data_IF_797236774109
#
_entry.id   IF_797236774109
#
_cell.length_a   1.000
_cell.length_b   1.000
_cell.length_c   1.000
_cell.angle_alpha   90.00
_cell.angle_beta   90.00
_cell.angle_gamma   90.00
#
_symmetry.space_group_name_H-M   'P 1'
#
loop_
_entity.id
_entity.type
_entity.pdbx_description
1 polymer ?
#
# COMPACT_ATOMS: atom_id res chain seq x y z
N UNK A 1 16.57 17.96 -13.87
CA UNK A 1 14.58 17.13 -13.99
C UNK A 1 14.77 16.06 -12.85
N UNK A 2 15.68 15.05 -13.01
CA UNK A 2 15.13 13.84 -12.38
C UNK A 2 15.92 14.17 -10.68
N UNK A 3 16.92 14.94 -10.17
CA UNK A 3 17.48 15.52 -9.11
C UNK A 3 15.86 15.85 -8.25
N UNK A 4 15.02 16.87 -8.99
CA UNK A 4 13.80 17.40 -8.27
C UNK A 4 12.64 16.11 -7.95
N UNK A 5 12.52 14.97 -8.99
CA UNK A 5 11.65 13.64 -8.78
C UNK A 5 11.92 13.08 -7.56
N UNK A 6 13.29 12.77 -7.41
CA UNK A 6 14.35 11.97 -6.36
C UNK A 6 13.97 13.06 -5.07
N UNK A 7 14.54 14.35 -5.29
CA UNK A 7 14.27 14.97 -3.78
C UNK A 7 12.88 15.07 -3.18
N UNK A 8 11.68 15.50 -4.28
CA UNK A 8 10.34 15.36 -3.87
C UNK A 8 9.71 14.11 -3.40
N UNK A 9 10.32 12.70 -3.80
CA UNK A 9 9.99 11.65 -3.34
C UNK A 9 10.66 11.45 -2.17
N UNK A 10 11.91 11.96 -2.00
CA UNK A 10 12.66 11.84 -0.50
C UNK A 10 11.73 12.67 0.02
N UNK A 11 11.07 14.02 0.45
CA UNK A 11 10.45 14.57 0.97
C UNK A 11 9.36 14.31 1.08
N UNK A 12 8.63 13.80 0.23
CA UNK A 12 6.87 12.92 0.35
C UNK A 12 7.30 11.81 1.54
N UNK A 13 8.32 11.02 1.02
CA UNK A 13 8.57 9.24 2.13
C UNK A 13 8.32 9.83 3.54
N UNK A 14 9.42 11.02 3.49
CA UNK A 14 9.66 11.87 5.08
C UNK A 14 8.51 11.99 5.54
N UNK A 15 7.68 12.97 5.52
CA UNK A 15 6.51 13.19 5.69
C UNK A 15 5.25 11.94 6.12
N UNK A 16 5.33 11.08 4.83
CA UNK A 16 4.70 10.00 4.88
C UNK A 16 5.17 9.04 6.36
N UNK A 17 6.51 8.67 6.48
CA UNK A 17 7.09 8.06 7.54
C UNK A 17 6.55 8.72 9.09
N UNK A 18 6.86 10.13 8.97
CA UNK A 18 6.24 11.15 10.32
C UNK A 18 5.05 10.51 10.81
N UNK A 19 3.96 11.00 9.61
CA UNK A 19 2.59 10.42 9.91
C UNK A 19 2.48 9.44 10.24
N UNK A 20 2.59 8.05 9.56
CA UNK A 20 2.49 6.48 9.93
C UNK A 20 2.78 6.28 10.82
N UNK A 21 3.86 6.59 11.39
CA UNK A 21 4.83 6.81 12.62
C UNK A 21 3.73 7.32 14.08
N UNK A 22 3.15 7.99 13.82
CA UNK A 22 2.61 8.76 14.41
C UNK A 22 1.41 8.09 14.79
N UNK A 23 0.87 7.64 13.65
CA UNK A 23 -0.92 6.97 13.84
C UNK A 23 -0.11 5.53 14.11
N UNK A 24 1.03 4.59 14.17
CA UNK A 24 1.05 3.29 14.06
C UNK A 24 0.59 2.62 12.72
N UNK A 25 0.78 3.12 11.93
CA UNK A 25 0.30 2.35 10.55
C UNK A 25 1.50 1.63 9.59
N UNK A 26 0.94 0.58 9.02
CA UNK A 26 1.55 -0.31 8.27
C UNK A 26 2.16 0.20 7.07
N UNK A 27 1.74 0.97 6.36
CA UNK A 27 2.28 2.58 5.83
C UNK A 27 3.23 2.79 6.04
N UNK A 28 3.89 3.10 7.46
CA UNK A 28 5.49 3.79 8.05
C UNK A 28 6.54 2.37 7.79
N UNK A 29 6.27 0.76 6.93
CA UNK A 29 7.19 0.31 6.48
C UNK A 29 7.39 1.00 4.95
N UNK A 30 6.41 1.03 4.34
CA UNK A 30 6.13 1.60 2.78
C UNK A 30 6.94 2.74 2.70
N UNK A 31 7.06 3.52 3.59
CA UNK A 31 7.45 4.79 3.69
C UNK A 31 8.77 4.46 4.20
N UNK A 32 8.93 4.20 4.63
CA UNK A 32 10.66 3.35 5.09
C UNK A 32 11.37 3.13 3.85
N UNK A 33 10.69 2.26 3.26
CA UNK A 33 11.38 1.83 1.75
C UNK A 33 11.56 3.03 1.34
N UNK A 34 10.64 3.47 0.58
CA UNK A 34 10.71 4.89 -0.44
C UNK A 34 11.65 6.18 0.17
N UNK A 35 11.56 6.36 1.56
CA UNK A 35 12.61 6.84 1.87
C UNK A 35 14.41 6.34 1.97
N UNK A 36 14.34 5.37 2.12
CA UNK A 36 15.68 4.91 1.66
C UNK A 36 16.57 4.58 0.75
N UNK A 37 15.13 4.37 -0.85
CA UNK A 37 15.18 4.07 -1.80
C UNK A 37 15.66 5.49 -2.65
N UNK A 38 14.90 6.94 -2.18
CA UNK A 38 14.94 7.77 -2.71
C UNK A 38 16.32 8.57 -2.10
N UNK A 39 16.84 8.23 -0.99
CA UNK A 39 18.04 8.82 -0.11
C UNK A 39 18.92 8.30 -1.19
N UNK A 40 19.07 7.10 -1.62
CA UNK A 40 20.10 6.94 -2.34
C UNK A 40 20.53 7.46 -4.06
N UNK A 41 19.43 7.41 -4.83
CA UNK A 41 19.48 8.29 -5.68
C UNK A 41 20.07 10.09 -5.87
N UNK A 42 19.32 10.26 -4.32
CA UNK A 42 19.89 11.81 -4.16
C UNK A 42 21.33 11.71 -3.88
N UNK A 43 21.61 11.00 -3.17
CA UNK A 43 22.89 10.87 -2.66
C UNK A 43 24.02 10.69 -3.68
N UNK A 44 23.83 9.84 -4.72
CA UNK A 44 24.48 9.05 -5.87
C UNK A 44 24.49 10.66 -6.61
N UNK A 45 23.24 11.50 -7.19
CA UNK A 45 23.32 12.74 -7.62
C UNK A 45 24.13 13.72 -7.12
N UNK A 46 24.14 14.14 -5.96
CA UNK A 46 24.85 15.03 -5.01
C UNK A 46 26.13 14.74 -4.93
N UNK A 47 26.75 13.71 -5.23
CA UNK A 47 28.10 13.11 -4.63
C UNK A 47 28.96 13.34 -5.86
N UNK A 48 28.30 12.23 -7.27
CA UNK A 48 28.40 12.10 -8.51
C UNK A 48 28.71 13.03 -9.44
N UNK A 49 27.55 13.84 -9.44
CA UNK A 49 26.75 14.62 -11.03
C UNK A 49 27.30 16.35 -10.52
N UNK A 50 27.40 16.42 -9.07
CA UNK A 50 27.74 17.82 -9.11
C UNK A 50 28.93 18.05 -8.26
N UNK A 51 30.18 16.72 -8.29
CA UNK A 51 31.23 16.94 -7.67
C UNK A 51 31.57 18.08 -5.97
N UNK A 52 30.17 17.92 -5.25
CA UNK A 52 30.37 18.13 -3.76
C UNK A 52 31.19 17.44 -2.88
N UNK A 53 32.15 17.74 -2.79
CA UNK A 53 33.33 17.28 -2.12
C UNK A 53 33.06 17.10 -0.96
N UNK A 54 33.03 18.15 -0.09
CA UNK A 54 32.56 17.81 1.20
C UNK A 54 31.02 17.04 1.69
N UNK A 55 30.01 16.72 0.67
CA UNK A 55 29.17 15.77 1.21
C UNK A 55 29.51 14.62 0.50
N UNK A 56 30.59 14.24 -0.71
CA UNK A 56 31.40 12.86 -0.96
C UNK A 56 32.00 12.63 0.60
N UNK A 57 33.03 13.29 1.30
CA UNK A 57 33.44 13.15 2.40
C UNK A 57 32.70 12.84 3.67
N UNK A 58 31.92 13.50 3.55
CA UNK A 58 30.64 12.78 4.68
C UNK A 58 29.66 11.56 4.58
N UNK A 59 29.57 11.79 3.26
CA UNK A 59 27.97 10.48 2.95
C UNK A 59 28.87 9.54 2.10
N UNK A 60 29.74 9.54 1.16
CA UNK A 60 30.50 8.65 0.23
C UNK A 60 30.04 7.16 0.96
N UNK A 61 31.04 6.65 1.79
CA UNK A 61 30.93 5.57 2.49
C UNK A 61 29.77 5.03 3.53
N UNK A 62 29.98 6.20 4.04
CA UNK A 62 29.32 5.96 5.53
C UNK A 62 27.58 5.54 5.40
N UNK A 63 26.86 5.75 3.86
CA UNK A 63 25.75 5.38 3.93
C UNK A 63 25.57 4.14 3.38
N UNK A 64 26.81 3.71 3.61
CA UNK A 64 26.71 1.99 2.82
C UNK A 64 25.29 1.12 3.71
N UNK A 65 25.64 1.23 5.38
CA UNK A 65 24.68 0.32 5.72
C UNK A 65 23.43 0.61 5.69
N UNK A 66 22.83 2.09 5.45
CA UNK A 66 21.27 2.05 4.95
C UNK A 66 20.87 1.27 3.73
N UNK A 67 21.94 0.71 2.96
CA UNK A 67 21.60 0.41 1.72
C UNK A 67 20.84 -1.60 2.01
N UNK A 68 21.31 -1.85 3.44
CA UNK A 68 20.72 -3.03 3.51
C UNK A 68 19.49 -3.03 4.36
N UNK A 69 18.99 -1.63 4.54
CA UNK A 69 17.57 -1.30 4.99
C UNK A 69 16.54 -1.37 3.76
N UNK A 70 16.56 -1.22 3.03
CA UNK A 70 15.54 -0.73 1.68
C UNK A 70 14.81 -1.81 1.58
N UNK A 71 15.44 -2.95 1.01
CA UNK A 71 14.58 -4.27 0.87
C UNK A 71 13.97 -5.15 1.98
N UNK A 72 14.57 -5.32 3.13
CA UNK A 72 14.00 -5.04 4.26
C UNK A 72 12.57 -4.41 5.08
N UNK A 73 12.74 -3.36 4.54
CA UNK A 73 11.23 -2.63 4.58
C UNK A 73 10.06 -3.01 3.19
N UNK A 74 10.84 -2.82 2.26
CA UNK A 74 9.56 -3.60 1.40
C UNK A 74 8.91 -5.00 1.88
N UNK A 75 9.91 -5.76 2.61
CA UNK A 75 9.73 -7.06 2.94
C UNK A 75 8.52 -7.33 4.18
N UNK A 76 8.86 -6.25 5.00
CA UNK A 76 7.79 -6.43 6.15
C UNK A 76 6.83 -5.22 5.64
N UNK A 77 7.16 -4.48 4.54
CA UNK A 77 5.32 -3.85 3.77
C UNK A 77 4.75 -4.93 3.50
N UNK A 78 5.16 -5.59 2.68
CA UNK A 78 4.44 -7.11 2.51
C UNK A 78 3.95 -7.90 3.24
N UNK A 79 4.83 -8.18 4.11
CA UNK A 79 4.29 -8.97 5.61
C UNK A 79 3.37 -8.48 6.36
N UNK A 80 3.19 -7.07 6.41
CA UNK A 80 2.20 -6.37 7.13
C UNK A 80 0.93 -6.42 6.73
N UNK A 81 0.94 -6.47 5.34
CA UNK A 81 -0.67 -6.83 4.33
C UNK A 81 -1.18 -7.87 5.06
N UNK A 82 -0.67 -8.94 5.89
CA UNK A 82 -1.75 -9.76 6.00
C UNK A 82 -2.48 -9.82 7.70
N UNK A 83 -3.80 -10.29 7.59
CA UNK A 83 -4.86 -10.03 7.87
C UNK A 83 -4.54 -9.82 9.87
N UNK A 84 -3.81 -10.78 10.12
CA UNK A 84 -3.17 -10.75 11.35
C UNK A 84 -1.62 -10.58 11.73
N UNK A 85 -1.06 -9.85 11.38
CA UNK A 85 0.39 -9.54 11.27
C UNK A 85 0.61 -8.81 12.51
N UNK A 86 1.42 -9.55 13.10
CA UNK A 86 2.21 -8.63 14.30
C UNK A 86 3.62 -8.64 14.50
N UNK A 87 4.39 -7.52 14.42
CA UNK A 87 5.56 -7.29 14.50
C UNK A 87 6.09 -8.66 15.82
N UNK A 88 7.22 -9.48 15.21
CA UNK A 88 7.71 -10.43 15.72
C UNK A 88 9.65 -10.10 16.09
N UNK A 89 9.79 -10.26 17.35
CA UNK A 89 11.63 -10.65 17.84
C UNK A 89 11.97 -10.74 16.52
N UNK A 90 11.58 -11.91 16.47
CA UNK A 90 12.29 -12.11 15.12
C UNK A 90 12.90 -11.46 13.92
N UNK A 91 11.95 -10.85 13.58
CA UNK A 91 12.10 -9.64 12.17
C UNK A 91 13.26 -8.76 12.64
N UNK A 92 13.69 -8.49 13.67
CA UNK A 92 15.05 -7.67 13.99
C UNK A 92 16.29 -8.36 13.50
N UNK A 93 16.07 -9.45 13.16
CA UNK A 93 17.06 -10.19 12.22
C UNK A 93 17.48 -9.73 10.37
N UNK A 94 15.95 -9.16 9.87
CA UNK A 94 16.24 -8.50 8.74
C UNK A 94 17.17 -7.74 8.44
N UNK A 95 17.56 -6.55 10.00
CA UNK A 95 18.08 -5.57 9.76
C UNK A 95 20.26 -5.98 10.46
N UNK A 96 20.27 -6.89 10.89
CA UNK A 96 21.27 -7.52 11.06
C UNK A 96 22.32 -7.51 9.69
N UNK A 97 22.24 -7.54 9.04
CA UNK A 97 23.30 -7.08 7.72
C UNK A 97 23.49 -5.60 7.72
N UNK A 98 22.72 -4.39 7.72
CA UNK A 98 23.31 -3.47 7.77
C UNK A 98 23.64 -3.16 9.30
N UNK A 99 23.68 -3.36 10.54
CA UNK A 99 24.54 -3.64 11.46
C UNK A 99 25.84 -4.26 11.70
N UNK A 100 26.34 -4.91 10.95
CA UNK A 100 27.59 -5.85 10.54
C UNK A 100 28.29 -4.74 9.88
N UNK A 101 27.34 -4.35 8.71
CA UNK A 101 27.93 -3.18 7.88
C UNK A 101 28.58 -1.86 8.47
N UNK A 102 27.59 -1.38 9.71
CA UNK A 102 28.17 -0.44 10.07
C UNK A 102 29.30 -0.96 10.88
N UNK A 103 29.44 -2.00 11.86
CA UNK A 103 30.64 -1.99 12.54
C UNK A 103 31.85 -1.98 11.53
N UNK A 104 31.63 -2.42 10.31
CA UNK A 104 32.73 -2.91 9.06
C UNK A 104 32.99 -2.13 8.07
N UNK A 105 32.22 -0.80 8.81
CA UNK A 105 32.76 0.24 8.63
C UNK A 105 33.20 1.56 9.31
N UNK A 106 33.47 1.31 10.44
CA UNK A 106 33.69 1.72 11.61
C UNK A 106 35.49 2.41 11.32
N UNK A 107 36.24 2.03 11.32
CA UNK A 107 37.42 2.97 10.92
C UNK A 107 37.62 3.85 9.93
N UNK A 108 36.50 3.58 8.79
CA UNK A 108 36.26 4.52 8.15
C UNK A 108 35.52 5.70 8.69
N UNK A 109 34.37 5.40 9.57
CA UNK A 109 33.73 6.42 10.65
C UNK A 109 34.52 7.22 11.17
N UNK A 110 35.30 6.62 11.87
CA UNK A 110 36.42 7.15 13.11
C UNK A 110 37.60 8.24 12.38
N UNK A 111 38.02 8.10 10.63
CA UNK A 111 39.13 9.01 10.56
C UNK A 111 38.41 10.46 10.45
N UNK A 112 39.29 11.30 10.27
CA UNK A 112 38.96 12.82 10.92
C UNK A 112 38.46 13.03 9.16
N UNK A 113 37.88 14.40 9.35
CA UNK A 113 36.81 14.71 8.03
C UNK A 113 38.20 15.18 6.92
N UNK A 114 39.03 15.55 7.66
CA UNK A 114 40.44 16.19 6.70
C UNK A 114 40.71 14.94 5.72
N UNK A 115 41.19 13.57 6.50
CA UNK A 115 41.61 12.69 5.94
C UNK A 115 40.35 11.76 5.40
N UNK A 116 39.00 12.00 5.11
CA UNK A 116 38.12 11.99 4.49
C UNK A 116 37.85 12.90 3.07
N UNK A 117 38.03 14.07 3.12
CA UNK A 117 38.35 14.95 1.88
C UNK A 117 39.32 14.54 0.56
N UNK A 118 40.77 14.57 1.19
CA UNK A 118 41.75 13.66 0.64
C UNK A 118 41.17 12.48 -0.21
N UNK A 119 40.83 11.90 0.64
CA UNK A 119 40.04 10.53 0.17
C UNK A 119 38.80 10.35 -1.29
N UNK A 120 37.89 11.76 -0.42
CA UNK A 120 36.86 11.97 -1.37
C UNK A 120 37.75 12.40 -3.18
N UNK A 121 38.44 13.30 -2.44
CA UNK A 121 39.20 14.02 -4.12
C UNK A 121 39.78 12.82 -4.66
N UNK A 122 40.45 11.18 -4.27
CA UNK A 122 40.70 10.13 -5.09
C UNK A 122 39.60 9.73 -5.70
N UNK A 123 38.27 9.36 -5.21
CA UNK A 123 37.59 8.73 -5.31
C UNK A 123 36.44 9.05 -6.80
N UNK A 124 36.01 11.08 -6.51
CA UNK A 124 35.28 12.10 -6.80
C UNK A 124 35.93 11.48 -8.75
N UNK A 125 37.55 11.83 -8.51
CA UNK A 125 38.36 11.15 -9.76
C UNK A 125 38.08 9.97 -10.39
N UNK A 126 38.50 9.08 -9.84
CA UNK A 126 37.72 7.76 -10.04
C UNK A 126 37.31 6.54 -8.97
N UNK A 127 36.13 6.12 -9.27
CA UNK A 127 35.29 5.90 -8.14
C UNK A 127 35.52 4.53 -8.07
N UNK A 128 36.63 3.55 -8.55
CA UNK A 128 36.87 2.26 -7.83
C UNK A 128 37.90 2.52 -6.84
N UNK A 129 38.46 3.77 -6.37
CA UNK A 129 39.12 3.88 -5.91
C UNK A 129 38.39 4.15 -3.84
N UNK A 130 36.79 4.09 -4.36
CA UNK A 130 36.33 4.11 -3.30
C UNK A 130 36.34 2.42 -2.55
N UNK A 131 36.66 1.38 -3.65
CA UNK A 131 36.94 0.09 -2.88
C UNK A 131 38.29 0.03 -1.71
N UNK A 132 38.92 1.11 -1.87
CA UNK A 132 40.58 1.04 -0.82
C UNK A 132 39.86 1.56 0.41
N UNK A 133 39.07 1.99 0.66
CA UNK A 133 38.73 2.71 1.90
C UNK A 133 38.56 1.36 3.23
N UNK A 134 39.24 2.35 4.19
CA UNK A 134 39.91 1.80 5.43
C UNK A 134 38.39 0.80 6.05
N UNK A 135 38.07 -0.61 6.33
CA UNK A 135 37.31 -1.30 6.68
C UNK A 135 38.05 -2.51 7.93
N UNK A 136 37.13 -3.10 8.74
CA UNK A 136 37.50 -4.02 10.07
C UNK A 136 37.38 -5.08 9.47
N UNK A 137 37.00 -6.04 8.62
CA UNK A 137 37.35 -7.29 8.52
C UNK A 137 36.84 -7.67 7.48
N UNK A 138 35.62 -6.93 6.45
CA UNK A 138 35.37 -7.37 5.53
C UNK A 138 36.35 -5.78 3.94
N UNK A 139 36.96 -6.15 3.02
CA UNK A 139 37.18 -5.14 2.19
C UNK A 139 35.68 -4.80 1.78
N UNK A 140 36.17 -3.23 1.29
CA UNK A 140 34.92 -2.54 1.02
C UNK A 140 34.38 -2.73 -0.73
N UNK A 141 35.28 -3.77 -1.41
CA UNK A 141 34.90 -4.09 -2.54
C UNK A 141 34.17 -5.52 -2.97
N UNK A 142 34.50 -6.51 -1.60
CA UNK A 142 33.62 -7.48 -0.93
C UNK A 142 32.47 -6.87 -0.82
N UNK A 143 32.27 -6.06 0.43
CA UNK A 143 30.88 -5.60 0.87
C UNK A 143 30.13 -5.25 -0.14
N UNK A 144 30.38 -4.49 -1.63
CA UNK A 144 30.06 -3.57 -2.65
C UNK A 144 29.03 -5.36 -3.70
N UNK A 145 29.68 -6.02 -2.74
CA UNK A 145 29.22 -7.06 -3.83
C UNK A 145 28.05 -8.42 -3.26
N UNK A 146 28.31 -8.04 -1.69
CA UNK A 146 26.94 -8.74 -1.04
C UNK A 146 25.68 -8.03 -1.36
N UNK A 147 25.91 -6.59 -1.65
CA UNK A 147 24.54 -5.74 -1.70
C UNK A 147 23.97 -6.44 -1.99
N UNK A 148 23.92 -6.17 -4.10
CA UNK A 148 23.02 -7.14 -4.79
C UNK A 148 22.83 -7.90 -4.31
N UNK A 149 23.53 -9.40 -4.02
CA UNK A 149 23.14 -10.31 -3.82
C UNK A 149 22.10 -10.43 -2.50
N UNK A 150 22.27 -10.25 -1.06
CA UNK A 150 21.31 -9.62 -0.38
C UNK A 150 20.16 -9.26 -0.95
N UNK A 151 19.97 -8.06 -1.46
CA UNK A 151 18.74 -7.91 -2.50
C UNK A 151 18.18 -8.41 -3.16
N UNK A 152 18.59 -9.25 -4.00
CA UNK A 152 17.72 -10.83 -4.44
C UNK A 152 17.33 -11.69 -3.83
N UNK A 153 17.58 -12.19 -2.76
CA UNK A 153 17.46 -12.72 -1.71
C UNK A 153 16.13 -12.29 -1.03
N UNK A 154 16.60 -11.11 -0.21
CA UNK A 154 15.56 -10.45 0.22
C UNK A 154 14.36 -10.73 -0.48
N UNK A 155 14.14 -10.40 -2.05
CA UNK A 155 13.41 -10.07 -3.06
C UNK A 155 12.39 -11.32 -3.15
N UNK A 156 13.45 -12.66 -3.71
CA UNK A 156 12.74 -13.56 -3.46
C UNK A 156 12.17 -14.24 -2.43
N UNK A 157 12.33 -13.82 -1.24
CA UNK A 157 12.00 -14.06 -0.23
C UNK A 157 10.56 -13.09 0.13
N UNK A 158 10.77 -11.60 -0.82
CA UNK A 158 9.39 -11.15 -0.60
C UNK A 158 7.93 -12.11 -1.48
N UNK A 159 8.71 -12.04 -2.84
CA UNK A 159 7.97 -12.27 -3.51
C UNK A 159 7.21 -13.72 -3.45
N UNK A 160 7.89 -14.94 -3.12
CA UNK A 160 7.45 -15.90 -2.43
C UNK A 160 6.61 -15.67 -1.03
N UNK A 161 6.70 -14.99 -0.25
CA UNK A 161 5.25 -14.10 0.57
C UNK A 161 4.59 -13.69 0.03
N UNK A 162 4.50 -12.86 -0.62
CA UNK A 162 3.37 -12.56 -1.65
C UNK A 162 2.45 -13.47 -2.23
N UNK A 163 3.25 -14.19 -3.05
CA UNK A 163 2.26 -15.16 -3.71
C UNK A 163 1.89 -16.53 -2.61
N UNK A 164 2.51 -17.14 -1.66
CA UNK A 164 2.06 -17.96 -0.35
C UNK A 164 0.71 -16.77 0.55
N UNK A 165 0.61 -15.30 0.68
CA UNK A 165 -0.27 -14.84 1.34
C UNK A 165 -1.10 -14.20 0.68
N UNK A 166 -1.29 -14.32 -0.77
CA UNK A 166 -1.85 -13.80 -2.06
C UNK A 166 -3.72 -13.53 -1.69
N UNK A 167 -3.95 -14.69 -1.34
CA UNK A 167 -5.54 -15.01 -0.86
C UNK A 167 -6.16 -14.52 0.43
N UNK A 168 -4.90 -14.57 0.98
CA UNK A 168 -4.89 -13.60 2.72
C UNK A 168 -4.75 -12.65 3.16
N UNK A 169 -4.40 -11.69 1.38
CA UNK A 169 -4.19 -9.97 2.02
C UNK A 169 -5.98 -9.43 2.40
N UNK A 170 -5.98 -8.80 2.93
CA UNK A 170 -7.12 -7.80 3.29
C UNK A 170 -7.26 -7.07 1.76
N UNK A 171 -6.88 -7.35 0.94
CA UNK A 171 -6.71 -6.34 -0.61
C UNK A 171 -8.13 -7.39 -1.78
N UNK A 172 -8.78 -8.63 -0.82
CA UNK A 172 -9.70 -8.82 -1.87
C UNK A 172 -11.05 -8.39 -1.77
N UNK A 173 -11.12 -7.02 -0.89
CA UNK A 173 -12.30 -6.05 -0.83
C UNK A 173 -11.72 -5.07 -2.00
N UNK A 174 -11.21 -4.43 -1.98
CA UNK A 174 -10.74 -3.13 -2.49
C UNK A 174 -10.49 -3.75 -4.06
N UNK A 175 -11.50 -3.50 -4.91
CA UNK A 175 -11.34 -3.63 -6.53
C UNK A 175 -10.13 -2.63 -6.54
N UNK A 176 -9.25 -3.91 -7.68
CA UNK A 176 -7.75 -3.40 -8.23
C UNK A 176 -6.37 -3.25 -8.13
N UNK A 177 -6.34 -2.11 -7.16
CA UNK A 177 -4.65 -1.44 -6.89
C UNK A 177 -4.23 -2.07 -6.36
N UNK A 178 -4.33 -2.64 -5.05
CA UNK A 178 -3.01 -2.84 -3.98
C UNK A 178 -2.04 -3.79 -4.67
N UNK A 179 -2.77 -5.02 -4.92
CA UNK A 179 -1.72 -5.66 -5.60
C UNK A 179 -1.03 -5.18 -6.98
N UNK A 180 -1.76 -4.92 -7.49
CA UNK A 180 -0.76 -4.08 -8.75
C UNK A 180 0.34 -2.91 -8.16
N UNK A 181 -0.20 -2.43 -7.28
CA UNK A 181 0.95 -1.69 -6.67
C UNK A 181 2.81 -2.21 -6.04
N UNK A 182 2.04 -3.19 -5.26
CA UNK A 182 2.94 -4.38 -4.51
C UNK A 182 3.71 -5.07 -5.60
N UNK A 183 3.07 -5.59 -6.67
CA UNK A 183 3.82 -6.00 -7.90
C UNK A 183 4.92 -5.12 -8.89
N UNK A 184 4.14 -3.91 -9.46
CA UNK A 184 4.99 -3.10 -9.71
C UNK A 184 6.01 -2.61 -8.74
N UNK A 185 5.82 -2.23 -7.57
CA UNK A 185 7.39 -2.12 -6.37
C UNK A 185 7.90 -3.57 -6.93
N UNK A 186 7.66 -4.88 -6.42
CA UNK A 186 8.66 -5.89 -6.46
C UNK A 186 9.11 -5.86 -7.97
N UNK A 187 8.08 -5.35 -9.05
CA UNK A 187 9.28 -5.53 -10.61
C UNK A 187 10.10 -4.15 -10.76
N UNK A 188 9.96 -3.21 -10.06
CA UNK A 188 11.18 -2.62 -10.14
C UNK A 188 12.20 -2.26 -9.28
N UNK A 189 11.79 -3.05 -7.88
CA UNK A 189 13.13 -3.05 -6.68
C UNK A 189 14.03 -4.43 -7.57
N UNK A 190 13.00 -5.39 -8.26
CA UNK A 190 13.55 -6.14 -9.30
C UNK A 190 14.63 -6.07 -10.13
N UNK A 191 14.34 -4.69 -10.56
CA UNK A 191 14.83 -4.47 -12.16
C UNK A 191 16.34 -3.86 -11.71
N UNK A 192 15.88 -3.25 -10.33
CA UNK A 192 17.16 -2.24 -9.62
C UNK A 192 18.07 -3.13 -9.37
N UNK A 193 17.77 -4.18 -8.50
CA UNK A 193 18.70 -5.51 -8.00
C UNK A 193 19.44 -6.26 -8.99
N UNK A 194 18.85 -6.32 -9.84
CA UNK A 194 19.54 -7.39 -11.85
C UNK A 194 20.56 -5.85 -12.06
N UNK A 195 19.76 -4.82 -12.27
CA UNK A 195 20.85 -3.85 -13.01
C UNK A 195 22.07 -3.75 -11.97
N UNK A 196 22.06 -3.72 -10.34
CA UNK A 196 23.42 -3.83 -9.70
C UNK A 196 24.18 -4.59 -9.92
N UNK A 197 23.27 -6.38 -9.78
CA UNK A 197 24.34 -6.94 -9.68
C UNK A 197 24.75 -7.53 -11.29
N UNK A 198 24.27 -7.14 -12.56
CA UNK A 198 24.78 -7.52 -13.89
C UNK A 198 26.37 -5.83 -13.84
N UNK A 199 25.56 -4.80 -12.59
CA UNK A 199 26.95 -4.08 -13.43
C UNK A 199 28.22 -4.59 -11.91
N UNK A 200 28.08 -4.72 -11.26
CA UNK A 200 28.96 -5.58 -10.34
C UNK A 200 29.52 -6.72 -10.64
N UNK A 201 28.80 -7.08 -11.64
CA UNK A 201 29.81 -8.76 -12.08
C UNK A 201 30.59 -8.59 -13.44
N UNK A 202 30.17 -6.92 -14.30
CA UNK A 202 30.53 -7.20 -15.17
C UNK A 202 32.10 -6.23 -14.73
N UNK A 203 31.89 -5.29 -13.81
CA UNK A 203 33.21 -5.20 -13.20
C UNK A 203 34.41 -6.17 -12.75
N UNK A 204 34.00 -6.93 -12.25
CA UNK A 204 34.45 -7.63 -11.80
C UNK A 204 34.81 -9.00 -12.80
N UNK A 205 34.51 -9.47 -13.74
CA UNK A 205 34.52 -10.04 -14.71
C UNK A 205 36.07 -9.05 -16.10
N UNK A 206 35.88 -7.83 -15.91
CA UNK A 206 36.32 -7.27 -17.18
C UNK A 206 38.00 -6.86 -15.75
N UNK A 207 37.93 -6.68 -14.71
CA UNK A 207 39.32 -6.64 -14.06
C UNK A 207 40.11 -8.18 -13.58
N UNK A 208 39.39 -9.00 -14.33
CA UNK A 208 39.77 -10.59 -13.53
C UNK A 208 40.45 -11.32 -14.88
N UNK A 209 39.43 -10.84 -15.79
CA UNK A 209 39.21 -11.81 -16.98
C UNK A 209 39.10 -11.29 -18.50
N UNK A 210 39.35 -9.69 -18.69
CA UNK A 210 39.66 -9.01 -19.80
C UNK A 210 37.98 -9.38 -20.65
N UNK A 211 37.18 -9.43 -20.25
CA UNK A 211 35.65 -10.22 -20.69
C UNK A 211 35.04 -8.81 -20.53
N UNK A 212 34.36 -8.74 -21.89
CA UNK A 212 33.92 -7.32 -22.16
C UNK A 212 32.42 -7.49 -22.89
N UNK A 213 31.67 -8.57 -22.11
CA UNK A 213 30.23 -8.01 -22.36
C UNK A 213 29.25 -7.76 -22.63
N UNK A 214 29.83 -6.12 -21.43
CA UNK A 214 29.50 -4.89 -21.34
C UNK A 214 30.22 -3.81 -21.09
N UNK A 215 31.70 -3.98 -21.98
CA UNK A 215 32.24 -3.02 -22.26
C UNK A 215 31.99 -1.36 -22.77
N UNK A 216 30.77 -1.67 -23.43
CA UNK A 216 29.91 -0.67 -24.47
C UNK A 216 29.47 0.22 -23.88
N UNK A 217 28.61 -0.49 -22.83
CA UNK A 217 27.54 0.39 -22.03
C UNK A 217 28.14 1.22 -21.09
N UNK A 218 28.08 2.68 -21.32
CA UNK A 218 28.93 3.25 -20.78
C UNK A 218 28.37 3.77 -19.03
N UNK A 219 29.43 3.74 -18.16
CA UNK A 219 28.34 3.88 -16.67
C UNK A 219 27.10 5.05 -16.70
N UNK A 220 27.01 6.14 -17.39
CA UNK A 220 26.36 7.11 -17.51
C UNK A 220 24.72 6.81 -17.94
N UNK A 221 25.33 5.45 -18.97
CA UNK A 221 24.03 4.57 -19.47
C UNK A 221 22.97 3.77 -18.45
N UNK A 222 23.88 3.25 -17.78
CA UNK A 222 23.51 2.54 -16.31
C UNK A 222 22.55 3.42 -15.48
N UNK A 223 23.22 4.42 -14.89
CA UNK A 223 23.01 5.19 -14.42
C UNK A 223 21.66 6.41 -14.42
N UNK A 224 21.85 6.11 -15.80
CA UNK A 224 20.27 7.22 -16.26
C UNK A 224 19.21 6.41 -16.27
N UNK A 225 19.64 4.75 -16.44
CA UNK A 225 18.34 3.85 -16.13
C UNK A 225 17.75 3.50 -14.55
N UNK A 226 18.98 3.59 -14.20
CA UNK A 226 18.46 3.50 -12.64
C UNK A 226 17.70 4.20 -12.36
N UNK A 227 18.03 6.27 -12.86
CA UNK A 227 17.55 6.67 -12.53
C UNK A 227 16.10 6.75 -12.66
N UNK A 228 15.66 6.47 -13.87
CA UNK A 228 14.38 6.88 -14.73
C UNK A 228 13.37 5.42 -13.93
N UNK A 229 13.99 4.00 -13.56
CA UNK A 229 13.54 3.58 -12.10
C UNK A 229 12.76 3.96 -11.45
N UNK A 230 13.92 4.79 -10.27
CA UNK A 230 13.38 5.72 -9.33
C UNK A 230 12.50 6.79 -9.60
N UNK A 231 12.30 7.21 -10.51
CA UNK A 231 11.05 8.01 -11.05
C UNK A 231 10.23 7.25 -11.23
N UNK A 232 9.98 6.01 -11.87
CA UNK A 232 8.68 5.37 -12.31
C UNK A 232 8.56 4.84 -10.94
N UNK A 233 8.95 4.43 -9.47
CA UNK A 233 8.93 4.28 -8.67
C UNK A 233 8.06 5.24 -7.94
N UNK A 234 8.64 6.56 -7.94
CA UNK A 234 7.68 7.67 -7.32
C UNK A 234 6.71 7.90 -8.11
N UNK A 235 6.29 7.73 -9.56
CA UNK A 235 5.01 7.77 -10.10
C UNK A 235 4.09 7.18 -9.53
N UNK A 236 4.32 5.73 -9.38
CA UNK A 236 3.86 4.81 -8.39
C UNK A 236 3.18 5.18 -7.53
N UNK A 237 3.79 6.13 -6.53
CA UNK A 237 2.40 6.73 -5.40
C UNK A 237 1.59 7.60 -5.78
N UNK A 238 1.94 8.40 -6.62
CA UNK A 238 0.61 9.46 -7.73
C UNK A 238 -0.35 8.49 -8.04
N UNK A 239 -0.16 7.41 -8.65
CA UNK A 239 -1.47 6.73 -8.91
C UNK A 239 -2.19 5.95 -8.11
N UNK A 240 -1.49 5.95 -6.71
CA UNK A 240 -1.92 4.89 -6.20
C UNK A 240 -1.88 5.84 -4.52
N UNK A 241 -2.23 6.80 -4.26
CA UNK A 241 -2.29 7.30 -3.32
C UNK A 241 -3.31 6.80 -1.81
N UNK A 242 -4.33 6.13 -2.47
CA UNK A 242 -5.40 5.39 -1.88
C UNK A 242 -3.97 4.11 -0.44
N UNK A 243 -3.11 4.00 -1.09
CA UNK A 243 -2.45 3.26 -0.35
C UNK A 243 -1.73 3.63 1.09
N UNK A 244 -1.53 4.63 0.83
CA UNK A 244 -1.00 5.70 1.81
C UNK A 244 -1.50 6.31 2.82
N UNK A 245 -3.14 6.04 2.49
CA UNK A 245 -4.44 6.83 3.07
C UNK A 245 -4.84 5.99 3.69
N UNK A 246 -5.05 4.80 2.84
CA UNK A 246 -6.05 3.67 3.40
C UNK A 246 -6.28 3.52 4.66
N UNK A 247 -5.70 3.57 5.78
CA UNK A 247 -5.87 3.14 7.17
C UNK A 247 -6.35 4.02 7.74
N UNK A 248 -5.82 5.60 7.34
CA UNK A 248 -6.29 6.75 7.78
C UNK A 248 -7.57 7.09 7.87
N UNK A 249 -8.03 6.72 6.24
CA UNK A 249 -9.85 6.65 6.01
C UNK A 249 -10.72 5.39 7.11
N UNK A 250 -9.75 4.39 7.22
CA UNK A 250 -10.59 3.72 7.85
C UNK A 250 -10.66 3.81 9.49
N UNK A 251 -9.34 4.49 9.77
CA UNK A 251 -9.00 4.79 11.22
C UNK A 251 -10.14 6.00 11.94
N UNK A 252 -10.24 6.73 10.66
CA UNK A 252 -11.15 8.59 10.89
C UNK A 252 -12.32 7.88 10.66
N UNK A 253 -12.96 6.43 9.73
CA UNK A 253 -14.15 6.38 10.01
C UNK A 253 -13.93 5.30 11.48
N UNK A 254 -13.17 4.92 12.21
CA UNK A 254 -13.52 3.72 13.10
C UNK A 254 -12.98 4.86 14.25
N UNK A 255 -12.23 6.34 14.24
CA UNK A 255 -12.34 7.04 15.16
C UNK A 255 -13.76 7.55 15.66
N UNK A 256 -14.00 8.49 14.39
CA UNK A 256 -15.15 8.88 14.15
C UNK A 256 -16.46 7.87 14.64
N UNK A 257 -16.41 7.15 14.35
CA UNK A 257 -17.21 5.66 15.05
C UNK A 257 -16.72 5.04 16.67
N UNK A 258 -15.79 5.45 17.22
CA UNK A 258 -15.44 5.71 18.61
C UNK A 258 -15.48 7.07 19.11
N UNK A 259 -15.64 7.75 18.14
CA UNK A 259 -15.55 9.58 19.01
C UNK A 259 -17.22 9.51 19.76
N UNK A 260 -17.95 9.32 18.43
CA UNK A 260 -18.96 8.87 18.23
C UNK A 260 -19.39 7.91 19.50
N UNK A 261 -18.55 7.17 19.65
CA UNK A 261 -19.20 6.12 20.43
C UNK A 261 -18.53 6.21 22.05
N UNK A 262 -17.47 6.95 22.00
CA UNK A 262 -16.92 7.92 23.25
C UNK A 262 -17.54 8.95 23.70
N UNK A 263 -17.86 9.87 23.19
CA UNK A 263 -18.83 10.74 23.26
C UNK A 263 -20.34 10.30 23.94
N UNK A 264 -20.93 8.69 23.99
CA UNK A 264 -21.87 8.12 24.77
C UNK A 264 -21.06 7.88 25.89
N UNK A 265 -20.95 8.49 27.25
CA UNK A 265 -21.93 8.13 28.02
C UNK A 265 -23.35 9.36 28.18
N UNK A 266 -24.36 8.57 27.37
CA UNK A 266 -25.56 9.35 27.60
C UNK A 266 -25.90 7.53 27.36
N UNK A 267 -27.05 7.25 28.45
CA UNK A 267 -27.74 5.97 28.63
C UNK A 267 -28.09 5.25 27.89
N UNK A 268 -27.45 3.85 27.84
CA UNK A 268 -28.10 2.91 26.90
C UNK A 268 -29.78 3.24 26.24
N UNK A 269 -29.75 3.77 25.31
CA UNK A 269 -30.85 3.63 24.55
C UNK A 269 -32.25 2.35 25.07
N UNK A 270 -32.85 3.58 25.49
CA UNK A 270 -33.58 2.32 26.24
C UNK A 270 -34.40 1.40 25.18
N UNK A 271 -34.61 0.25 25.59
CA UNK A 271 -35.46 -0.60 24.32
C UNK A 271 -37.27 0.12 23.82
N UNK A 272 -37.51 0.50 24.55
CA UNK A 272 -38.27 1.88 24.27
C UNK A 272 -38.24 2.59 23.40
N UNK A 273 -37.32 3.07 22.95
CA UNK A 273 -36.76 4.04 22.28
C UNK A 273 -36.28 3.45 20.75
N UNK A 274 -36.07 2.34 20.99
CA UNK A 274 -36.05 1.54 19.56
C UNK A 274 -37.14 1.43 18.94
N UNK A 275 -38.22 0.80 20.24
CA UNK A 275 -39.38 0.67 19.33
C UNK A 275 -40.16 1.83 18.90
N UNK A 276 -40.12 3.22 19.52
CA UNK A 276 -40.32 3.91 18.43
C UNK A 276 -39.46 4.91 17.36
N UNK A 277 -38.12 4.51 17.06
CA UNK A 277 -37.11 4.91 16.05
C UNK A 277 -38.24 3.52 15.12
N UNK A 278 -38.46 2.16 15.13
CA UNK A 278 -38.86 1.54 14.67
C UNK A 278 -40.36 1.51 14.08
N UNK A 279 -41.30 2.40 15.05
CA UNK A 279 -42.50 2.66 14.58
C UNK A 279 -42.24 4.25 13.25
N UNK A 280 -41.46 4.90 13.91
CA UNK A 280 -41.33 6.15 12.55
C UNK A 280 -40.68 5.58 11.51
N UNK A 281 -39.76 5.05 11.52
CA UNK A 281 -39.28 4.22 10.10
C UNK A 281 -40.24 3.29 8.93
N UNK A 282 -41.17 2.53 9.89
CA UNK A 282 -42.07 1.76 9.24
C UNK A 282 -43.35 2.41 8.81
N UNK A 283 -43.80 3.71 9.40
CA UNK A 283 -44.43 4.46 8.68
C UNK A 283 -43.75 5.23 7.71
N UNK A 284 -42.63 5.70 7.87
CA UNK A 284 -42.08 6.12 6.34
C UNK A 284 -42.07 4.94 5.48
N UNK A 285 -41.88 3.67 5.57
CA UNK A 285 -41.43 2.70 4.46
C UNK A 285 -42.96 2.77 3.82
N UNK A 286 -43.93 2.83 4.70
CA UNK A 286 -45.24 2.31 3.56
C UNK A 286 -45.67 3.28 2.33
N UNK A 287 -44.71 4.63 2.27
CA UNK A 287 -44.59 5.46 0.74
C UNK A 287 -43.31 4.48 -0.03
N UNK A 288 -42.69 3.62 0.72
CA UNK A 288 -41.77 2.54 -0.36
C UNK A 288 -40.70 3.41 -0.68
N UNK A 289 -39.79 4.08 0.01
CA UNK A 289 -39.20 5.46 -0.62
C UNK A 289 -37.71 4.76 -0.79
N UNK A 290 -37.54 3.24 -0.16
CA UNK A 290 -36.70 2.76 -0.67
C UNK A 290 -36.42 2.56 -2.09
N UNK A 291 -37.43 2.57 -3.01
CA UNK A 291 -37.82 2.09 -4.11
C UNK A 291 -36.67 3.19 -4.87
N UNK A 292 -36.72 4.34 -4.58
CA UNK A 292 -36.29 5.38 -5.34
C UNK A 292 -34.45 5.37 -4.87
N UNK A 293 -33.89 5.74 -6.37
CA UNK A 293 -32.44 5.61 -6.45
C UNK A 293 -31.95 6.85 -5.96
N UNK A 294 -30.62 6.11 -4.89
CA UNK A 294 -30.06 7.22 -3.76
C UNK A 294 -30.53 7.02 -2.35
N UNK A 295 -31.18 6.26 -2.59
CA UNK A 295 -31.86 6.20 -0.87
C UNK A 295 -31.26 5.86 -0.02
N UNK A 296 -31.20 6.37 1.30
CA UNK A 296 -30.15 6.51 1.77
C UNK A 296 -30.25 7.06 4.15
N UNK A 297 -29.95 6.62 4.83
CA UNK A 297 -30.05 7.14 5.96
C UNK A 297 -30.43 8.16 5.89
N UNK A 298 -29.90 9.06 5.16
CA UNK A 298 -29.90 10.81 5.15
C UNK A 298 -31.46 11.22 4.76
N UNK A 299 -31.82 10.25 4.40
CA UNK A 299 -33.00 10.62 3.82
C UNK A 299 -34.34 9.88 4.97
N UNK A 300 -34.20 9.13 5.39
CA UNK A 300 -34.68 8.41 6.75
C UNK A 300 -34.34 9.76 7.83
N UNK A 301 -33.82 10.18 8.61
CA UNK A 301 -33.17 11.28 8.82
C UNK A 301 -34.30 12.65 8.59
N UNK A 302 -33.80 13.05 7.26
CA UNK A 302 -34.89 13.68 6.95
C UNK A 302 -36.62 14.17 7.49
N UNK A 303 -36.48 12.65 6.71
CA UNK A 303 -38.30 12.67 7.04
C UNK A 303 -38.75 12.23 8.32
N UNK A 304 -37.83 11.84 9.57
CA UNK A 304 -38.26 11.06 10.71
C UNK A 304 -37.74 12.07 11.66
N UNK A 305 -36.51 13.17 11.51
CA UNK A 305 -36.25 14.27 12.48
C UNK A 305 -35.00 13.12 13.48
N UNK A 306 -34.86 12.33 13.20
CA UNK A 306 -34.18 10.94 13.74
C UNK A 306 -32.56 11.54 13.51
N UNK A 307 -31.29 11.56 14.39
CA UNK A 307 -30.15 11.77 13.57
C UNK A 307 -29.50 10.42 12.99
N UNK A 308 -29.04 10.33 12.17
CA UNK A 308 -28.35 9.43 11.41
C UNK A 308 -27.45 8.49 12.11
N UNK A 309 -27.06 9.08 13.76
CA UNK A 309 -25.86 8.10 14.63
C UNK A 309 -26.87 7.05 15.11
N UNK A 310 -28.49 7.70 15.43
CA UNK A 310 -29.01 6.75 16.05
C UNK A 310 -29.95 6.07 15.48
N UNK A 311 -30.20 6.34 14.05
CA UNK A 311 -30.95 5.10 13.10
C UNK A 311 -29.44 4.45 13.03
N UNK A 312 -28.16 4.50 12.89
CA UNK A 312 -27.08 3.75 12.33
C UNK A 312 -27.01 2.77 13.54
N UNK A 313 -27.21 3.06 14.57
CA UNK A 313 -26.82 2.46 16.20
C UNK A 313 -28.59 1.61 15.68
N UNK A 314 -29.21 1.74 15.72
CA UNK A 314 -30.59 1.18 15.23
C UNK A 314 -30.41 -0.57 14.13
N UNK A 315 -29.96 -0.25 13.14
CA UNK A 315 -29.57 -1.19 12.43
C UNK A 315 -28.56 -2.45 12.55
N UNK A 316 -27.62 -1.10 13.20
CA UNK A 316 -26.45 -2.15 13.00
C UNK A 316 -26.35 -2.87 15.15
N UNK A 317 -27.38 -2.55 15.55
CA UNK A 317 -26.71 -2.95 17.09
C UNK A 317 -28.25 -3.92 17.73
N UNK A 318 -29.07 -2.99 17.09
CA UNK A 318 -31.06 -3.38 17.56
C UNK A 318 -31.51 -4.39 16.41
N UNK A 319 -31.44 -4.16 15.36
CA UNK A 319 -31.72 -5.17 14.05
C UNK A 319 -30.31 -5.69 13.39
N UNK A 320 -29.42 -5.95 14.47
CA UNK A 320 -28.21 -6.74 13.78
C UNK A 320 -28.01 -6.75 12.45
N UNK A 321 -28.36 -5.88 11.62
CA UNK A 321 -28.72 -5.79 10.09
C UNK A 321 -27.69 -4.48 9.76
N UNK A 322 -26.93 -4.19 8.61
CA UNK A 322 -26.63 -3.22 8.06
C UNK A 322 -27.55 -2.59 7.36
N UNK A 323 -28.22 -1.14 7.51
CA UNK A 323 -28.94 -0.39 6.51
C UNK A 323 -28.66 -0.55 4.94
N UNK A 324 -27.71 -1.19 4.43
CA UNK A 324 -27.77 -1.40 3.11
C UNK A 324 -28.20 -2.33 2.58
N UNK A 325 -28.16 -3.40 3.58
CA UNK A 325 -28.41 -5.07 3.52
C UNK A 325 -30.24 -4.89 3.74
N UNK A 326 -30.55 -4.13 4.84
CA UNK A 326 -32.13 -4.39 4.83
C UNK A 326 -32.88 -3.45 3.85
N UNK A 327 -31.96 -2.47 3.22
CA UNK A 327 -32.49 -1.82 2.05
C UNK A 327 -32.86 -2.61 0.85
N UNK A 328 -31.95 -3.40 0.67
CA UNK A 328 -31.97 -4.38 -0.57
C UNK A 328 -32.64 -5.79 -0.41
N UNK A 329 -32.72 -5.82 0.89
CA UNK A 329 -34.09 -7.23 1.26
C UNK A 329 -35.17 -6.02 0.69
N UNK A 330 -35.89 -5.51 1.68
CA UNK A 330 -36.81 -4.11 0.87
C UNK A 330 -36.80 -4.51 -0.66
N UNK A 331 -36.10 -4.26 -1.50
CA UNK A 331 -36.21 -3.87 -2.36
C UNK A 331 -36.22 -5.47 -3.94
N UNK A 332 -35.44 -6.15 -2.89
CA UNK A 332 -35.68 -7.68 -3.74
C UNK A 332 -37.03 -8.07 -3.26
N UNK A 333 -37.65 -7.87 -2.13
CA UNK A 333 -39.17 -8.57 -1.92
C UNK A 333 -39.83 -8.06 -2.54
N UNK A 334 -40.03 -6.62 -2.83
CA UNK A 334 -40.40 -5.77 -3.60
C UNK A 334 -40.38 -6.54 -5.30
N UNK A 335 -39.25 -6.46 -6.04
CA UNK A 335 -39.19 -7.33 -7.26
C UNK A 335 -39.84 -8.83 -7.40
N UNK A 336 -39.73 -9.42 -5.80
CA UNK A 336 -40.45 -11.14 -5.85
C UNK A 336 -41.58 -10.66 -6.23
N UNK A 337 -42.26 -9.83 -5.29
CA UNK A 337 -43.77 -9.85 -5.78
C UNK A 337 -44.10 -9.15 -6.82
N UNK A 338 -43.79 -8.22 -7.87
CA UNK A 338 -43.76 -8.14 -8.85
C UNK A 338 -43.34 -8.83 -9.98
N UNK A 339 -42.61 -9.56 -9.81
CA UNK A 339 -42.15 -11.17 -10.44
C UNK A 339 -43.44 -11.44 -10.51
N UNK A 340 -43.77 -12.09 -9.18
CA UNK A 340 -44.95 -13.22 -8.96
C UNK A 340 -46.61 -12.59 -9.25
N UNK A 341 -46.72 -11.39 -9.30
CA UNK A 341 -48.08 -10.42 -9.82
C UNK A 341 -47.86 -10.46 -11.45
N UNK A 342 -47.00 -11.17 -12.29
CA UNK A 342 -47.05 -11.23 -13.60
C UNK A 342 -46.59 -10.37 -14.36
N UNK A 343 -45.97 -9.29 -13.74
CA UNK A 343 -45.03 -8.13 -14.28
C UNK A 343 -44.02 -8.03 -15.40
N UNK A 344 -43.43 -9.68 -15.58
CA UNK A 344 -42.26 -9.63 -16.74
C UNK A 344 -43.17 -10.05 -18.06
N UNK A 345 -43.90 -9.90 -18.28
CA UNK A 345 -44.75 -9.76 -19.69
C UNK A 345 -45.04 -8.46 -20.20
N UNK A 346 -44.69 -7.41 -19.22
CA UNK A 346 -44.85 -6.23 -19.58
C UNK A 346 -43.05 -5.60 -19.54
N UNK A 347 -41.97 -5.78 -18.26
CA UNK A 347 -40.95 -5.30 -18.04
C UNK A 347 -39.71 -6.48 -18.48
N UNK A 348 -38.30 -5.94 -18.51
CA UNK A 348 -37.63 -6.76 -18.56
C UNK A 348 -37.27 -7.27 -17.18
N UNK A 349 -36.56 -7.89 -16.59
CA UNK A 349 -35.52 -8.09 -15.29
C UNK A 349 -34.88 -6.79 -15.36
N UNK A 350 -34.06 -6.07 -15.86
CA UNK A 350 -33.17 -5.16 -15.83
C UNK A 350 -34.45 -3.93 -15.85
N UNK A 351 -35.42 -3.61 -16.20
CA UNK A 351 -36.55 -2.78 -15.91
C UNK A 351 -37.12 -3.20 -14.79
N UNK A 352 -37.07 -3.99 -13.96
CA UNK A 352 -37.73 -4.10 -12.57
C UNK A 352 -36.13 -3.80 -11.63
N UNK A 353 -35.24 -4.38 -11.76
CA UNK A 353 -34.37 -4.02 -11.05
C UNK A 353 -34.00 -2.20 -10.79
N UNK A 354 -34.08 -1.69 -11.92
CA UNK A 354 -33.98 -0.41 -12.37
C UNK A 354 -35.01 0.52 -11.41
N UNK A 355 -36.91 0.11 -11.50
CA UNK A 355 -37.33 0.87 -10.88
C UNK A 355 -37.83 0.05 -9.80
N UNK A 356 -37.02 -0.65 -9.18
CA UNK A 356 -36.90 -1.08 -7.61
C UNK A 356 -35.92 -0.41 -6.96
N UNK A 357 -34.75 0.55 -7.68
CA UNK A 357 -34.37 1.48 -7.41
C UNK A 357 -32.30 1.17 -7.18
N UNK A 358 -32.22 0.09 -7.97
CA UNK A 358 -30.50 -0.77 -7.95
C UNK A 358 -30.22 0.06 -9.17
N UNK A 359 -29.07 0.99 -8.60
CA UNK A 359 -28.34 1.22 -9.69
C UNK A 359 -27.71 0.79 -10.89
N UNK A 360 -27.00 -0.52 -10.87
CA UNK A 360 -26.64 -1.30 -11.61
C UNK A 360 -26.95 -2.74 -11.79
N UNK A 361 -27.14 -3.37 -12.66
CA UNK A 361 -27.62 -4.78 -12.85
C UNK A 361 -26.58 -6.13 -12.07
N UNK A 362 -25.37 -5.43 -12.20
CA UNK A 362 -24.62 -5.80 -11.19
C UNK A 362 -24.78 -6.20 -9.37
N UNK A 363 -24.93 -4.88 -8.71
CA UNK A 363 -25.94 -5.06 -7.75
C UNK A 363 -26.87 -5.95 -7.45
N UNK A 364 -28.02 -5.50 -8.33
CA UNK A 364 -29.28 -6.43 -8.02
C UNK A 364 -28.61 -7.73 -8.27
N UNK A 365 -28.03 -7.78 -9.09
CA UNK A 365 -27.86 -9.60 -9.10
C UNK A 365 -27.01 -9.95 -8.00
N UNK A 366 -26.21 -9.26 -7.24
CA UNK A 366 -25.47 -9.80 -6.30
C UNK A 366 -26.62 -10.02 -4.85
N UNK A 367 -27.27 -8.50 -5.16
CA UNK A 367 -28.09 -8.82 -3.63
C UNK A 367 -29.54 -10.27 -4.14
N UNK A 368 -29.71 -10.43 -5.07
CA UNK A 368 -30.80 -11.05 -5.39
C UNK A 368 -30.37 -12.40 -4.76
N UNK A 369 -29.20 -12.93 -5.73
CA UNK A 369 -28.28 -14.11 -5.53
C UNK A 369 -28.08 -14.34 -3.99
N UNK A 370 -28.03 -13.20 -3.24
CA UNK A 370 -27.44 -13.75 -1.80
C UNK A 370 -28.84 -13.88 -1.26
N UNK A 371 -29.76 -12.84 -1.11
CA UNK A 371 -31.22 -13.15 -0.42
C UNK A 371 -31.82 -14.28 -0.72
N UNK A 372 -32.21 -15.02 -2.00
CA UNK A 372 -32.77 -16.07 -2.53
C UNK A 372 -32.00 -16.97 -2.92
N UNK A 373 -30.54 -17.19 -2.57
CA UNK A 373 -29.97 -18.29 -3.14
C UNK A 373 -29.71 -18.66 -4.49
N UNK A 374 -30.17 -18.55 -5.25
CA UNK A 374 -30.48 -18.15 -6.92
C UNK A 374 -30.15 -17.11 -7.46
N UNK A 375 -30.28 -17.27 -8.73
CA UNK A 375 -30.06 -15.72 -9.71
C UNK A 375 -31.30 -15.72 -10.10
N UNK A 376 -31.49 -14.34 -10.43
CA UNK A 376 -33.01 -13.66 -11.31
C UNK A 376 -33.48 -15.03 -11.91
N UNK A 377 -32.59 -15.10 -12.91
CA UNK A 377 -32.97 -15.59 -14.45
C UNK A 377 -33.14 -17.30 -13.75
N UNK A 378 -32.50 -17.81 -13.11
CA UNK A 378 -32.87 -19.37 -11.82
C UNK A 378 -34.27 -19.25 -11.54
N UNK A 379 -34.51 -17.98 -11.05
CA UNK A 379 -36.12 -17.79 -10.10
C UNK A 379 -36.77 -17.83 -11.16
N UNK A 380 -36.95 -17.76 -11.99
CA UNK A 380 -37.93 -17.36 -13.27
C UNK A 380 -38.26 -18.36 -13.86
N UNK A 381 -36.93 -19.15 -14.44
CA UNK A 381 -36.92 -20.62 -14.73
C UNK A 381 -37.93 -21.40 -13.89
N UNK A 382 -37.88 -21.36 -12.26
CA UNK A 382 -38.26 -22.30 -11.20
C UNK A 382 -39.65 -22.29 -11.08
N UNK A 383 -40.51 -20.80 -11.18
CA UNK A 383 -41.70 -20.53 -11.31
C UNK A 383 -41.71 -20.39 -12.42
N UNK A 384 -42.01 -21.15 -13.53
CA UNK A 384 -42.53 -21.33 -14.92
C UNK A 384 -42.79 -22.91 -14.81
N UNK A 385 -42.00 -23.59 -14.00
CA UNK A 385 -42.50 -25.04 -13.70
C UNK A 385 -43.67 -25.57 -12.87
#
# INVERSE_FOLDING_TARGET
>A
MLLNVSFLGFFLAGILLIFSSYRRSKSAYLASYLLFSNLFSLIYYIIFENDHLELAAIFGINFTPLYFLTLPFLHLFVLSQQKDFQFKQRYFLFFVPSLLILINISPYLMTPLSEKREFAKLFLKNAELMYQAKTLFLPYYYQSLLRPIFNLIFLSCTCFTFYKTRDSFEFQKSKFNERSFVLASLLIAGLLSILSFVFILNRLLVQNFEFTLLSKVSFSTINSIVDYLYVGQNLLLLFFPQILFREQIILDGSERTKKASAQKTEPSVSQERFLEIEQMILAYMNERPYLAQGFSLTNISQQTGLPTHQLSIYFNEYLNTPFNDWKNKLRIEYVVSEIKAGKLEFLTIEGLATSSGFASRSNFNKAFLTLMNQTPSEYIKNLKK
#
